data_IF_525634297564
#
_entry.id   IF_525634297564
#
_cell.length_a   1.000
_cell.length_b   1.000
_cell.length_c   1.000
_cell.angle_alpha   90.00
_cell.angle_beta   90.00
_cell.angle_gamma   90.00
#
_symmetry.space_group_name_H-M   'P 1'
#
loop_
_entity.id
_entity.type
_entity.pdbx_description
1 polymer ?
#
# COMPACT_ATOMS: atom_id res chain seq x y z
N UNK A 1 17.00 17.85 4.44
CA UNK A 1 15.56 18.62 4.16
C UNK A 1 14.01 18.19 4.84
N UNK A 2 13.86 19.68 5.43
CA UNK A 2 12.53 19.50 6.09
C UNK A 2 11.06 19.35 5.95
N UNK A 3 10.73 18.71 5.60
CA UNK A 3 9.21 18.48 4.64
C UNK A 3 7.68 18.60 5.54
N UNK A 4 7.46 19.78 5.44
CA UNK A 4 6.41 20.20 6.18
C UNK A 4 4.68 20.07 5.58
N UNK A 5 3.77 20.60 5.74
CA UNK A 5 2.35 20.78 4.48
C UNK A 5 2.50 20.99 3.44
N UNK A 6 3.57 21.36 2.58
CA UNK A 6 3.86 21.35 1.31
C UNK A 6 3.93 20.15 1.02
N UNK A 7 4.94 18.85 1.59
CA UNK A 7 4.66 17.61 0.77
C UNK A 7 3.27 16.78 0.43
N UNK A 8 2.42 17.05 1.58
CA UNK A 8 1.02 16.37 1.30
C UNK A 8 0.47 17.18 -0.19
N UNK A 9 0.41 18.36 -0.07
CA UNK A 9 -0.04 18.82 -0.86
C UNK A 9 0.59 18.74 -2.79
N UNK A 10 1.86 18.75 -2.36
CA UNK A 10 2.82 18.22 -3.21
C UNK A 10 2.48 16.92 -4.18
N UNK A 11 2.70 16.08 -3.20
CA UNK A 11 2.02 14.30 -3.27
C UNK A 11 0.82 14.16 -4.08
N UNK A 12 -0.48 14.93 -3.26
CA UNK A 12 -1.74 14.92 -3.67
C UNK A 12 -1.78 15.81 -5.36
N UNK A 13 -1.27 16.79 -5.74
CA UNK A 13 -1.30 17.72 -6.71
C UNK A 13 -0.49 16.68 -8.25
N UNK A 14 0.88 16.16 -7.71
CA UNK A 14 1.20 15.37 -8.55
C UNK A 14 0.91 14.11 -8.84
N UNK A 15 0.20 13.19 -7.49
CA UNK A 15 -0.06 12.02 -7.86
C UNK A 15 -1.09 11.58 -7.10
N UNK A 16 -2.39 12.57 -8.14
CA UNK A 16 -3.41 12.47 -6.80
C UNK A 16 -4.12 10.77 -7.03
N UNK A 17 -4.23 9.87 -7.73
CA UNK A 17 -4.69 8.42 -7.77
C UNK A 17 -3.62 7.66 -6.95
N UNK A 18 -2.71 7.71 -7.03
CA UNK A 18 -1.53 6.83 -6.52
C UNK A 18 -1.56 7.53 -4.53
N UNK A 19 -1.90 8.66 -4.60
CA UNK A 19 -2.24 9.51 -2.91
C UNK A 19 -3.28 8.91 -2.58
N UNK A 20 -4.47 8.60 -3.26
CA UNK A 20 -5.84 7.77 -2.97
C UNK A 20 -5.60 6.45 -2.68
N UNK A 21 -4.67 5.43 -3.57
CA UNK A 21 -4.76 4.36 -3.25
C UNK A 21 -3.69 4.41 -2.30
N UNK A 22 -2.90 4.62 -2.00
CA UNK A 22 -1.84 4.80 -0.77
C UNK A 22 -2.42 4.53 0.41
N UNK A 23 -3.29 5.92 0.63
CA UNK A 23 -4.28 6.18 1.60
C UNK A 23 -5.33 5.38 1.93
N UNK A 24 -5.65 4.35 1.08
CA UNK A 24 -6.73 3.24 1.39
C UNK A 24 -6.03 1.87 1.79
N UNK A 25 -4.21 1.78 1.33
CA UNK A 25 -3.72 0.54 1.92
C UNK A 25 -3.49 1.20 3.07
N UNK A 26 -2.74 2.30 3.64
CA UNK A 26 -2.30 2.54 5.00
C UNK A 26 -3.35 2.07 5.91
N UNK A 27 -5.13 2.26 5.52
CA UNK A 27 -5.86 1.95 6.52
C UNK A 27 -6.63 0.73 6.22
N UNK A 28 -5.99 0.34 5.76
CA UNK A 28 -6.10 -1.53 5.79
C UNK A 28 -4.89 -2.10 6.26
N UNK A 29 -3.26 -1.29 6.45
CA UNK A 29 -2.50 -2.22 7.06
C UNK A 29 -2.42 -2.04 8.43
N UNK A 30 -3.29 -0.69 9.33
CA UNK A 30 -3.34 0.06 9.89
C UNK A 30 -4.19 -1.11 11.06
N UNK A 31 -5.54 -1.17 10.06
CA UNK A 31 -6.71 -2.26 10.28
C UNK A 31 -6.16 -3.52 10.63
N UNK A 32 -5.41 -4.07 9.90
CA UNK A 32 -4.15 -5.43 10.32
C UNK A 32 -3.89 -5.43 11.33
N UNK A 33 -2.57 -4.69 11.33
CA UNK A 33 -1.61 -4.15 12.27
C UNK A 33 -2.49 -4.53 13.95
N UNK A 34 -3.59 -3.94 13.96
CA UNK A 34 -4.46 -3.87 14.73
C UNK A 34 -5.59 -5.21 15.24
N UNK A 35 -5.51 -6.02 14.07
CA UNK A 35 -6.27 -7.09 14.28
C UNK A 35 -6.21 -8.08 13.75
N UNK A 36 -4.62 -8.39 13.73
CA UNK A 36 -3.62 -9.47 13.24
C UNK A 36 -3.74 -10.61 14.62
N UNK A 37 -4.13 -11.70 14.42
CA UNK A 37 -4.22 -12.72 15.49
C UNK A 37 -5.16 -12.38 16.45
N UNK A 38 -6.53 -11.25 16.17
CA UNK A 38 -7.79 -11.54 16.38
C UNK A 38 -9.00 -12.06 15.66
N UNK A 39 -9.68 -12.61 16.72
CA UNK A 39 -10.81 -13.27 16.35
C UNK A 39 -12.21 -12.20 16.96
N UNK A 40 -13.21 -12.55 15.75
CA UNK A 40 -14.37 -11.74 15.67
C UNK A 40 -15.00 -12.27 16.90
N UNK A 41 -15.70 -11.19 17.84
CA UNK A 41 -17.26 -12.10 18.68
C UNK A 41 -17.58 -13.66 18.39
N UNK A 42 -17.49 -13.60 17.07
CA UNK A 42 -18.47 -15.20 16.25
C UNK A 42 -17.70 -15.69 15.72
N UNK A 43 -16.41 -15.48 16.17
CA UNK A 43 -15.11 -16.58 15.88
C UNK A 43 -14.51 -16.67 14.05
N UNK A 44 -14.96 -15.45 13.22
CA UNK A 44 -14.45 -15.00 12.41
C UNK A 44 -12.88 -14.56 12.45
N UNK A 45 -12.28 -15.35 11.53
CA UNK A 45 -10.75 -14.40 11.24
C UNK A 45 -10.55 -13.38 10.95
N UNK A 46 -10.05 -12.45 11.74
CA UNK A 46 -10.18 -10.78 11.61
C UNK A 46 -9.11 -10.68 10.63
N UNK A 47 -8.12 -11.26 10.41
CA UNK A 47 -6.53 -11.68 9.59
C UNK A 47 -6.97 -11.75 8.08
N UNK A 48 -7.90 -12.56 8.01
CA UNK A 48 -8.87 -12.92 6.64
C UNK A 48 -9.20 -11.34 6.08
N UNK A 49 -9.88 -11.13 7.09
CA UNK A 49 -10.27 -9.65 6.49
C UNK A 49 -9.46 -8.95 6.30
N UNK A 50 -8.70 -8.77 7.27
CA UNK A 50 -7.32 -7.69 7.10
C UNK A 50 -6.89 -7.87 5.31
N UNK A 51 -6.43 -8.61 5.23
CA UNK A 51 -5.36 -9.96 4.11
C UNK A 51 -6.52 -8.88 2.78
N UNK A 52 -7.73 -9.17 2.83
CA UNK A 52 -8.89 -8.94 1.85
C UNK A 52 -8.62 -7.45 1.62
N UNK A 53 -8.76 -6.52 2.59
CA UNK A 53 -8.55 -5.09 2.16
C UNK A 53 -7.00 -4.69 1.97
N UNK A 54 -5.90 -5.31 2.56
CA UNK A 54 -4.83 -4.94 2.18
C UNK A 54 -4.68 -5.43 0.72
N UNK A 55 -5.18 -6.29 -0.30
CA UNK A 55 -5.13 -6.99 -1.38
C UNK A 55 -5.87 -5.85 -2.31
N UNK A 56 -6.89 -5.74 -1.99
CA UNK A 56 -7.90 -4.60 -2.27
C UNK A 56 -7.05 -3.52 -2.64
N UNK A 57 -6.72 -2.88 -1.55
CA UNK A 57 -5.98 -1.63 -1.47
C UNK A 57 -4.63 -2.11 -2.69
N UNK A 58 -3.59 -2.55 -1.95
CA UNK A 58 -2.58 -3.04 -3.06
C UNK A 58 -2.96 -2.81 -4.25
N UNK A 59 -3.74 -3.74 -4.96
CA UNK A 59 -4.38 -3.80 -6.66
C UNK A 59 -4.69 -2.56 -6.90
N UNK A 60 -5.74 -1.58 -6.00
CA UNK A 60 -6.17 0.07 -6.28
C UNK A 60 -4.65 1.04 -6.62
N UNK A 61 -3.95 0.64 -5.34
CA UNK A 61 -2.62 1.14 -5.73
C UNK A 61 -1.52 1.07 -7.19
N UNK A 62 -1.49 -0.13 -6.90
CA UNK A 62 -1.03 -0.74 -8.34
C UNK A 62 -1.35 -0.09 -9.31
N UNK A 63 -2.61 -0.25 -10.10
CA UNK A 63 -3.14 0.02 -10.90
C UNK A 63 -3.15 1.88 -11.29
N UNK A 64 -3.43 2.49 -9.78
CA UNK A 64 -2.81 4.16 -9.93
C UNK A 64 -1.23 4.32 -10.39
N UNK A 65 -0.55 3.74 -9.81
CA UNK A 65 0.95 3.57 -10.19
C UNK A 65 1.19 3.74 -11.88
N UNK A 66 0.23 2.47 -12.54
CA UNK A 66 0.26 2.51 -13.75
C UNK A 66 -0.58 4.20 -14.21
N UNK A 67 -1.57 4.45 -14.64
CA UNK A 67 -2.17 5.18 -14.08
C UNK A 67 -1.82 6.57 -14.76
N UNK A 68 -0.45 6.52 -13.93
CA UNK A 68 0.33 7.85 -13.49
C UNK A 68 1.68 7.86 -13.93
N UNK A 69 1.64 6.74 -14.74
CA UNK A 69 2.67 6.48 -15.51
C UNK A 69 4.17 5.86 -14.44
N UNK A 70 4.01 6.17 -13.13
CA UNK A 70 4.70 5.68 -12.37
C UNK A 70 5.86 4.35 -12.47
N UNK A 71 4.97 3.13 -13.28
CA UNK A 71 5.59 2.11 -13.87
C UNK A 71 4.97 2.07 -15.23
N UNK A 72 5.64 1.09 -15.65
CA UNK A 72 4.92 0.82 -17.12
C UNK A 72 4.50 -0.26 -17.01
N UNK A 73 3.78 -1.13 -17.82
CA UNK A 73 3.08 -2.53 -17.63
C UNK A 73 3.76 -3.74 -18.13
N UNK A 74 5.13 -2.89 -18.70
CA UNK A 74 6.31 -4.24 -19.19
C UNK A 74 7.13 -3.96 -17.78
N UNK A 75 7.07 -3.26 -16.82
CA UNK A 75 8.19 -3.26 -15.63
C UNK A 75 8.34 -4.63 -14.76
N UNK A 76 8.85 -5.30 -14.23
CA UNK A 76 9.11 -6.61 -13.49
C UNK A 76 8.18 -6.20 -12.53
N UNK A 77 7.77 -7.32 -11.92
CA UNK A 77 7.15 -7.04 -10.62
C UNK A 77 7.81 -6.44 -9.26
N UNK A 78 9.11 -6.76 -9.37
CA UNK A 78 10.55 -6.16 -8.28
C UNK A 78 10.41 -4.42 -8.65
N UNK A 79 10.71 -4.39 -9.79
CA UNK A 79 10.38 -3.09 -10.21
C UNK A 79 9.66 -1.85 -9.57
N UNK A 80 8.24 -2.76 -10.02
CA UNK A 80 7.04 -2.23 -9.38
C UNK A 80 6.39 -2.48 -7.70
N UNK A 81 7.11 -3.22 -6.97
CA UNK A 81 7.20 -3.18 -5.74
C UNK A 81 8.30 -2.31 -5.21
N UNK A 82 9.45 -2.11 -6.01
CA UNK A 82 10.36 -0.65 -5.32
C UNK A 82 9.70 0.49 -5.39
N UNK A 83 9.16 0.53 -6.48
CA UNK A 83 8.21 1.84 -6.34
C UNK A 83 7.21 2.11 -5.70
N UNK A 84 6.15 1.12 -5.57
CA UNK A 84 4.95 0.96 -4.43
C UNK A 84 5.90 1.54 -2.98
N UNK A 85 7.00 0.77 -2.76
CA UNK A 85 7.64 0.90 -1.33
C UNK A 85 8.21 2.22 -1.73
N UNK A 86 8.51 3.00 -2.20
CA UNK A 86 9.41 4.21 -2.60
C UNK A 86 8.08 5.12 -2.62
N UNK A 87 6.93 5.07 -2.89
CA UNK A 87 5.82 6.24 -2.87
C UNK A 87 5.33 6.25 -1.58
N UNK A 88 5.20 4.43 -0.71
CA UNK A 88 4.97 4.84 0.54
C UNK A 88 5.66 5.65 1.70
N UNK A 89 7.19 5.88 0.84
CA UNK A 89 8.31 6.13 2.15
C UNK A 89 7.45 7.49 1.64
N UNK A 90 7.52 8.03 0.62
CA UNK A 90 6.63 9.68 0.37
C UNK A 90 5.89 9.78 1.19
N UNK A 91 4.80 9.22 1.19
CA UNK A 91 3.41 9.10 1.77
C UNK A 91 4.04 9.16 3.39
N UNK A 92 4.70 8.49 4.06
CA UNK A 92 4.96 7.97 5.20
C UNK A 92 5.65 9.49 6.06
N UNK A 93 6.37 10.33 5.01
CA UNK A 93 7.21 11.52 5.32
C UNK A 93 6.07 12.46 5.47
N UNK A 94 4.77 12.45 4.42
CA UNK A 94 3.83 13.33 4.21
C UNK A 94 3.02 12.84 5.49
N UNK A 95 2.71 11.92 5.57
CA UNK A 95 1.53 11.63 7.16
C UNK A 95 2.05 10.49 8.04
N UNK A 96 2.64 11.09 9.19
CA UNK A 96 3.83 10.16 9.95
C UNK A 96 3.04 9.87 10.80
N UNK A 97 1.72 10.16 11.12
CA UNK A 97 0.71 9.65 12.26
C UNK A 97 0.52 8.50 12.15
N UNK A 98 0.53 7.09 11.30
CA UNK A 98 0.56 5.67 11.00
C UNK A 98 1.32 5.00 11.59
N UNK A 99 2.23 4.90 12.62
CA UNK A 99 3.48 4.14 12.79
C UNK A 99 3.47 2.60 12.77
N UNK A 100 1.84 2.41 13.31
CA UNK A 100 1.49 1.15 13.23
C UNK A 100 1.44 0.31 11.68
N UNK A 101 0.84 0.95 11.08
CA UNK A 101 0.50 0.80 9.72
C UNK A 101 1.73 0.85 8.57
N UNK A 102 3.01 1.50 9.08
CA UNK A 102 4.42 1.62 8.16
C UNK A 102 4.71 0.76 8.89
N UNK A 103 5.44 0.56 10.37
CA UNK A 103 5.93 -0.98 10.71
C UNK A 103 5.14 -2.08 10.03
N UNK A 104 3.59 -2.30 10.07
CA UNK A 104 3.44 -3.41 9.53
C UNK A 104 4.05 -3.90 7.87
N UNK A 105 3.77 -2.43 7.31
CA UNK A 105 4.20 -2.46 5.59
C UNK A 105 5.76 -3.17 5.33
N UNK A 106 6.35 -2.71 6.56
CA UNK A 106 8.22 -3.20 6.19
C UNK A 106 7.89 -4.68 6.54
N UNK A 107 7.49 -5.02 7.57
CA UNK A 107 7.26 -6.71 7.64
C UNK A 107 6.33 -6.93 6.88
N UNK A 108 5.49 -7.08 6.17
CA UNK A 108 5.10 -7.64 4.96
C UNK A 108 5.42 -7.85 3.76
N UNK A 109 6.02 -6.53 3.04
CA UNK A 109 6.77 -6.77 2.04
C UNK A 109 8.01 -7.17 2.11
N UNK A 110 8.32 -7.55 3.13
CA UNK A 110 9.83 -7.97 3.68
C UNK A 110 9.42 -9.80 3.27
N UNK A 111 8.39 -10.22 4.36
CA UNK A 111 7.91 -11.31 4.89
C UNK A 111 6.69 -12.12 3.75
N UNK A 112 6.36 -11.70 2.84
CA UNK A 112 5.26 -11.63 2.05
C UNK A 112 5.23 -11.11 0.67
N UNK A 113 6.85 -11.02 -0.20
CA UNK A 113 6.97 -10.68 -1.34
C UNK A 113 5.69 -11.27 -2.62
N UNK A 114 5.72 -12.39 -2.49
CA UNK A 114 4.57 -13.58 -2.87
C UNK A 114 3.46 -13.03 -3.41
N UNK A 115 2.93 -13.40 -2.14
CA UNK A 115 1.08 -12.10 -2.46
C UNK A 115 1.08 -10.93 -2.94
N UNK A 116 2.01 -10.01 -2.77
CA UNK A 116 2.23 -8.31 -3.43
C UNK A 116 2.56 -8.89 -5.01
N UNK A 117 3.60 -9.56 -5.48
CA UNK A 117 3.56 -9.99 -6.75
C UNK A 117 2.48 -10.46 -7.48
N UNK A 118 2.04 -12.11 -6.58
CA UNK A 118 1.08 -11.98 -7.49
C UNK A 118 -0.30 -11.03 -7.52
N UNK A 119 -0.51 -9.91 -6.49
CA UNK A 119 -1.58 -9.25 -7.32
C UNK A 119 -0.85 -8.11 -8.22
N UNK A 120 0.45 -7.68 -8.24
CA UNK A 120 1.03 -7.07 -9.30
C UNK A 120 0.81 -7.65 -10.82
N UNK A 121 0.70 -9.07 -10.91
CA UNK A 121 1.03 -9.62 -12.19
C UNK A 121 -1.10 -9.63 -12.13
N UNK A 122 -1.69 -9.88 -11.81
CA UNK A 122 -3.16 -9.75 -11.54
C UNK A 122 -3.51 -8.88 -12.22
N UNK A 123 -3.02 -7.06 -11.81
CA UNK A 123 -2.83 -6.27 -12.23
C UNK A 123 -2.89 -6.57 -13.63
N UNK A 124 -1.71 -6.81 -14.47
CA UNK A 124 -1.17 -6.93 -15.72
C UNK A 124 -2.00 -7.42 -16.60
N UNK A 125 -3.05 -8.67 -15.70
CA UNK A 125 -3.27 -9.62 -17.21
C UNK A 125 -4.49 -9.12 -17.74
N UNK A 126 -4.97 -7.72 -17.46
CA UNK A 126 -6.06 -7.26 -17.64
C UNK A 126 -6.24 -6.35 -18.45
#
# INVERSE_FOLDING_TARGET
>A
MNWDASTRAQLQAKYPRTHKGLASLVMAMEYAARNMGKRTWYGADKGKKAYHKIGAGLRDTVQALHAEHLVSHDSPPDQVLSKLIAMLGLFQQAYPNWPAAYGFAQRFFATEPELTFAVINFVRAR
#
